data_IF_855506931593
#
_entry.id   IF_855506931593
#
_cell.length_a   1.000
_cell.length_b   1.000
_cell.length_c   1.000
_cell.angle_alpha   90.00
_cell.angle_beta   90.00
_cell.angle_gamma   90.00
#
_symmetry.space_group_name_H-M   'P 1'
#
loop_
_entity.id
_entity.type
_entity.pdbx_description
1 polymer ?
#
# COMPACT_ATOMS: atom_id res chain seq x y z
N UNK A 1 6.67 -12.46 -12.10
CA UNK A 1 7.33 -12.00 -12.22
C UNK A 1 7.70 -10.29 -11.71
N UNK A 2 7.48 -9.67 -12.97
CA UNK A 2 8.11 -8.72 -13.17
C UNK A 2 6.66 -7.59 -12.78
N UNK A 3 5.31 -8.30 -13.26
CA UNK A 3 4.02 -7.93 -12.58
C UNK A 3 4.17 -7.19 -11.14
N UNK A 4 4.43 -8.21 -10.30
CA UNK A 4 4.51 -8.09 -8.79
C UNK A 4 5.61 -6.83 -8.43
N UNK A 5 6.35 -6.80 -8.98
CA UNK A 5 7.39 -5.61 -8.54
C UNK A 5 6.88 -4.65 -9.22
N UNK A 6 6.14 -4.21 -10.08
CA UNK A 6 5.53 -2.59 -10.70
C UNK A 6 4.29 -2.99 -9.52
N UNK A 7 3.67 -3.76 -9.06
CA UNK A 7 2.57 -3.60 -8.30
C UNK A 7 3.02 -3.05 -7.06
N UNK A 8 4.23 -3.94 -6.57
CA UNK A 8 4.74 -2.97 -5.27
C UNK A 8 5.11 -1.36 -5.53
N UNK A 9 5.96 -1.59 -5.99
CA UNK A 9 6.40 0.12 -6.59
C UNK A 9 4.61 0.98 -6.80
N UNK A 10 3.74 0.30 -7.21
CA UNK A 10 2.09 1.06 -7.62
C UNK A 10 1.54 1.24 -6.26
N UNK A 11 1.94 0.02 -5.33
CA UNK A 11 0.97 0.12 -3.97
C UNK A 11 1.98 0.81 -3.07
N UNK A 12 3.51 1.07 -3.14
CA UNK A 12 4.31 1.90 -2.78
C UNK A 12 3.98 3.53 -2.65
N UNK A 13 4.07 3.90 -4.09
CA UNK A 13 3.67 5.15 -4.17
C UNK A 13 2.15 5.49 -3.92
N UNK A 14 1.25 4.60 -4.28
CA UNK A 14 -0.37 5.13 -3.54
C UNK A 14 -0.07 5.49 -2.22
N UNK A 15 0.46 4.25 -1.15
CA UNK A 15 0.15 4.31 -0.02
C UNK A 15 1.01 5.55 0.57
N UNK A 16 2.36 6.00 0.05
CA UNK A 16 2.88 7.09 0.25
C UNK A 16 2.41 8.29 -0.35
N UNK A 17 1.61 8.55 -1.01
CA UNK A 17 1.13 9.44 -1.42
C UNK A 17 -0.25 9.95 -0.89
N UNK A 18 -0.89 9.32 -0.37
CA UNK A 18 -2.31 8.81 0.38
C UNK A 18 -1.23 9.34 2.38
N UNK A 19 -0.69 8.51 2.30
CA UNK A 19 -0.32 8.80 3.82
C UNK A 19 0.24 10.27 3.89
N UNK A 20 1.71 9.96 3.32
CA UNK A 20 2.07 11.66 4.00
C UNK A 20 2.30 12.52 3.03
N UNK A 21 1.69 13.12 1.54
CA UNK A 21 1.47 13.76 0.86
C UNK A 21 0.22 15.12 1.26
N UNK A 22 0.69 16.70 1.63
CA UNK A 22 -0.04 17.21 2.01
C UNK A 22 -1.31 17.13 1.53
N UNK A 23 -1.32 17.47 -0.06
CA UNK A 23 -3.09 17.20 -0.61
C UNK A 23 -3.98 16.31 0.27
N UNK A 24 -3.38 15.34 0.63
CA UNK A 24 -4.02 14.38 1.20
C UNK A 24 -5.09 14.33 2.98
N UNK A 25 -4.13 15.46 3.63
CA UNK A 25 -3.72 15.93 4.86
C UNK A 25 -5.67 16.23 4.90
N UNK A 26 -6.32 17.08 4.23
CA UNK A 26 -7.81 16.94 3.98
C UNK A 26 -8.77 15.77 4.15
N UNK A 27 -8.28 15.08 3.35
CA UNK A 27 -8.96 14.04 3.07
C UNK A 27 -8.99 12.75 4.63
N UNK A 28 -7.61 12.81 4.96
CA UNK A 28 -7.24 12.03 6.15
C UNK A 28 -8.07 12.71 7.07
N UNK A 29 -8.11 13.87 7.76
CA UNK A 29 -9.10 14.07 9.28
C UNK A 29 -10.41 14.50 8.64
N UNK A 30 -11.00 14.52 7.32
CA UNK A 30 -12.14 13.80 7.15
C UNK A 30 -12.80 12.84 7.31
N UNK A 31 -12.00 11.94 7.02
CA UNK A 31 -12.28 10.56 7.13
C UNK A 31 -11.92 10.01 8.31
N UNK A 32 -10.79 10.73 9.42
CA UNK A 32 -10.59 10.34 10.70
C UNK A 32 -12.25 10.93 11.32
N UNK A 33 -12.81 11.71 11.05
CA UNK A 33 -14.47 12.30 11.33
C UNK A 33 -15.45 11.41 11.39
N UNK A 34 -15.52 10.60 10.19
CA UNK A 34 -16.33 10.19 9.57
C UNK A 34 -16.42 8.64 10.57
N UNK A 35 -15.03 8.02 10.41
CA UNK A 35 -14.69 6.69 11.44
C UNK A 35 -13.48 6.89 11.90
N UNK A 36 -13.54 5.88 13.11
CA UNK A 36 -11.72 6.37 13.50
C UNK A 36 -11.30 5.21 12.91
N UNK A 37 -12.07 4.35 12.40
CA UNK A 37 -11.00 2.79 11.63
C UNK A 37 -10.89 3.19 10.21
N UNK A 38 -11.60 4.40 9.58
CA UNK A 38 -11.06 4.79 8.71
C UNK A 38 -9.47 5.77 8.44
N UNK A 39 -10.01 6.63 9.40
CA UNK A 39 -8.99 7.09 9.87
C UNK A 39 -7.64 6.51 10.35
N UNK A 40 -7.98 5.41 10.85
CA UNK A 40 -6.24 4.97 11.13
C UNK A 40 -5.64 4.22 10.02
N UNK A 41 -6.52 3.51 9.17
CA UNK A 41 -6.08 2.78 8.14
C UNK A 41 -5.61 3.81 7.32
N UNK A 42 -6.06 4.70 7.04
CA UNK A 42 -5.19 5.67 6.15
C UNK A 42 -4.27 6.75 6.67
N UNK A 43 -4.40 6.24 7.91
CA UNK A 43 -2.70 7.38 9.09
C UNK A 43 -2.17 6.61 9.02
N UNK A 44 -1.80 4.94 8.71
CA UNK A 44 -0.62 4.15 8.37
C UNK A 44 -0.53 3.17 7.26
N UNK A 45 0.40 3.95 6.66
CA UNK A 45 1.48 3.33 5.30
C UNK A 45 1.28 1.93 4.75
N UNK A 46 1.02 1.29 6.01
CA UNK A 46 1.54 -0.40 6.23
C UNK A 46 -0.25 -1.07 6.21
N UNK A 47 -0.89 -0.41 7.02
CA UNK A 47 -2.34 -0.89 6.77
C UNK A 47 -2.64 -0.01 5.12
N UNK A 48 -3.11 0.81 5.24
CA UNK A 48 -3.16 1.39 3.29
C UNK A 48 -2.24 0.24 2.17
N UNK A 49 -1.18 0.15 2.55
CA UNK A 49 -0.68 -0.89 1.72
C UNK A 49 -1.23 -2.05 1.64
N UNK A 50 -1.76 -2.72 2.33
CA UNK A 50 -2.58 -3.55 2.45
C UNK A 50 -4.01 -3.90 1.54
N UNK A 51 -4.59 -3.06 1.56
CA UNK A 51 -6.13 -2.50 1.37
C UNK A 51 -5.79 -2.44 0.31
N UNK A 52 -4.79 -1.87 -0.80
CA UNK A 52 -4.43 -1.19 -1.91
C UNK A 52 -3.45 -2.32 -2.79
N UNK A 53 -3.03 -3.35 -2.10
CA UNK A 53 -2.49 -4.78 -2.28
C UNK A 53 -3.17 -5.31 -2.77
N UNK A 54 -4.38 -5.91 -2.29
CA UNK A 54 -5.48 -7.11 -2.20
C UNK A 54 -6.29 -5.99 -3.35
N UNK A 55 -6.78 -4.97 -3.59
CA UNK A 55 -7.54 -4.26 -4.70
C UNK A 55 -6.45 -4.65 -5.53
N UNK A 56 -5.39 -4.21 -5.80
CA UNK A 56 -4.40 -4.59 -7.00
C UNK A 56 -4.38 -5.80 -7.93
N UNK A 57 -4.17 -6.72 -6.60
CA UNK A 57 -4.27 -7.85 -6.88
C UNK A 57 -5.55 -9.07 -7.20
N UNK A 58 -6.74 -8.44 -6.65
CA UNK A 58 -8.11 -8.55 -7.35
C UNK A 58 -8.56 -7.97 -8.34
N UNK A 59 -7.79 -7.27 -9.01
CA UNK A 59 -8.36 -6.47 -10.46
C UNK A 59 -7.31 -7.77 -11.57
N UNK A 60 -5.77 -7.27 -10.83
CA UNK A 60 -4.77 -7.84 -11.93
C UNK A 60 -4.88 -9.12 -12.29
N UNK A 61 -5.08 -10.03 -11.09
CA UNK A 61 -5.15 -11.42 -10.69
C UNK A 61 -3.73 -12.14 -11.16
N UNK A 62 -2.89 -11.70 -10.55
CA UNK A 62 -1.56 -11.86 -10.65
C UNK A 62 -1.52 -13.65 -10.08
N UNK A 63 -1.19 -14.54 -10.32
CA UNK A 63 -0.57 -15.97 -9.93
C UNK A 63 0.86 -16.30 -9.56
N UNK A 64 1.47 -16.19 -8.15
CA UNK A 64 3.10 -16.37 -8.26
C UNK A 64 2.95 -18.10 -8.03
N UNK A 65 1.56 -19.29 -7.15
CA UNK A 65 1.70 -19.97 -6.83
C UNK A 65 0.85 -20.92 -7.54
N UNK A 66 1.21 -22.11 -8.20
CA UNK A 66 0.07 -22.78 -9.23
C UNK A 66 -0.29 -24.16 -7.85
N UNK A 67 -0.52 -23.42 -6.90
CA UNK A 67 -1.15 -24.33 -5.60
C UNK A 67 -2.54 -24.17 -5.90
N UNK A 68 -3.40 -23.18 -5.40
CA UNK A 68 -4.88 -23.14 -4.67
C UNK A 68 -4.98 -21.81 -5.31
N UNK A 69 -6.11 -21.36 -6.48
CA UNK A 69 -6.13 -20.16 -6.76
C UNK A 69 -6.69 -18.90 -5.64
N UNK A 70 -7.56 -19.40 -4.35
CA UNK A 70 -7.69 -18.21 -3.57
C UNK A 70 -6.33 -18.43 -2.41
N UNK A 71 -5.40 -19.17 -2.31
CA UNK A 71 -4.25 -18.65 -1.22
C UNK A 71 -3.88 -18.40 -1.95
N UNK A 72 -3.52 -18.66 -3.34
CA UNK A 72 -2.51 -17.56 -4.27
C UNK A 72 -2.27 -16.39 -4.26
N UNK A 73 -3.93 -15.82 -4.53
CA UNK A 73 -4.22 -14.03 -4.43
C UNK A 73 -3.36 -13.70 -3.41
N UNK A 74 -4.30 -14.33 -1.95
CA UNK A 74 -4.01 -14.02 -0.67
C UNK A 74 -2.60 -13.76 -0.60
N UNK A 75 -1.31 -14.57 -1.02
CA UNK A 75 -0.29 -15.14 -0.78
C UNK A 75 0.34 -14.16 -1.40
N UNK A 76 0.24 -13.80 -2.61
CA UNK A 76 0.82 -12.59 -3.73
C UNK A 76 0.23 -11.36 -3.27
N UNK A 77 -0.68 -10.89 -2.62
CA UNK A 77 -0.97 -9.77 -2.42
C UNK A 77 -0.27 -9.18 -0.62
N UNK A 78 -0.05 -10.47 0.25
CA UNK A 78 0.95 -10.00 1.40
C UNK A 78 2.51 -10.15 1.03
N UNK A 79 2.57 -10.52 -0.35
CA UNK A 79 4.21 -10.67 -0.89
C UNK A 79 4.81 -8.92 -1.21
N UNK A 80 3.54 -8.46 -2.25
CA UNK A 80 3.17 -7.34 -2.72
C UNK A 80 2.94 -5.98 -1.40
N UNK A 81 2.12 -6.66 -0.56
CA UNK A 81 1.83 -5.58 0.86
C UNK A 81 3.17 -5.28 1.78
N UNK A 82 3.95 -6.26 1.81
CA UNK A 82 5.03 -5.95 2.51
C UNK A 82 6.25 -5.41 1.61
N UNK A 83 6.36 -5.77 0.54
CA UNK A 83 7.30 -5.07 -0.25
C UNK A 83 7.12 -3.66 -0.78
N UNK A 84 6.06 -3.09 -0.87
CA UNK A 84 5.63 -1.77 -0.88
C UNK A 84 5.83 -1.22 0.48
N UNK A 85 5.63 -1.72 2.00
CA UNK A 85 5.76 -1.42 2.72
C UNK A 85 7.36 -1.30 3.19
N UNK A 86 8.14 -1.49 2.52
CA UNK A 86 9.32 -2.09 2.82
C UNK A 86 10.26 -0.51 2.35
N UNK A 87 9.58 -0.58 0.80
CA UNK A 87 9.95 0.64 -0.05
C UNK A 87 8.77 1.83 0.52
N UNK A 88 8.12 2.16 1.03
CA UNK A 88 7.53 3.10 1.74
C UNK A 88 8.63 3.57 2.87
N UNK A 89 8.71 2.80 3.83
CA UNK A 89 9.78 3.23 4.56
C UNK A 89 10.95 3.93 4.20
N UNK A 90 11.81 3.31 3.16
CA UNK A 90 12.68 3.83 2.51
C UNK A 90 12.48 5.46 1.68
N UNK A 91 11.40 5.60 0.95
CA UNK A 91 10.85 6.98 0.57
C UNK A 91 10.93 8.23 1.88
N UNK A 92 10.22 7.24 3.05
CA UNK A 92 9.93 8.38 4.11
C UNK A 92 11.28 8.99 4.63
N UNK A 93 12.04 7.99 4.57
CA UNK A 93 13.60 8.20 5.19
C UNK A 93 14.68 8.95 4.09
N UNK A 94 13.90 8.81 3.03
CA UNK A 94 14.57 9.52 1.84
C UNK A 94 14.83 11.17 2.02
N UNK A 95 12.96 11.25 2.30
CA UNK A 95 12.55 12.24 1.94
C UNK A 95 13.00 12.95 3.21
N UNK A 96 12.77 12.96 4.59
CA UNK A 96 12.98 13.22 5.66
C UNK A 96 15.12 13.47 5.77
N UNK A 97 15.30 12.98 4.73
CA UNK A 97 16.76 12.98 4.61
C UNK A 97 17.19 14.59 3.36
N UNK A 98 16.08 14.73 2.44
CA UNK A 98 16.25 15.91 1.54
C UNK A 98 15.89 16.98 1.68
N UNK A 99 15.02 17.02 2.58
CA UNK A 99 14.38 17.73 3.73
C UNK A 99 15.07 18.71 4.63
N UNK A 100 16.72 17.88 4.93
CA UNK A 100 17.61 18.47 5.37
C UNK A 100 18.72 18.91 4.60
#
# INVERSE_FOLDING_TARGET
MKLIIYLSFATASIAFTVTETKAFLLLREWLKKKSPFLGELVSCGYCFAHWVAFVLVAVYRPRLFAAWWLLDYFLTALVIAWLSAFQWVVLCWLMAKAEK
#
